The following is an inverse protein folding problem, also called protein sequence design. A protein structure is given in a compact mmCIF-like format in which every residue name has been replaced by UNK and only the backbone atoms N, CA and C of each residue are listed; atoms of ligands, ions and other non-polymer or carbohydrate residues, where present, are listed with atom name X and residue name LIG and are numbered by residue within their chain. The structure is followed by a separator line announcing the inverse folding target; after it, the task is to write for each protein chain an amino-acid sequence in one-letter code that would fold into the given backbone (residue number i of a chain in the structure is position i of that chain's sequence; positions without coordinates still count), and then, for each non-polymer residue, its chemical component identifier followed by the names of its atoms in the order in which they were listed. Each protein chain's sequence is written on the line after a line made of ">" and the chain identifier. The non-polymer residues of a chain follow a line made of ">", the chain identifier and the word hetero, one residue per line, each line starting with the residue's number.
data_IF_503824531669
#
_entry.id   IF_503824531669
#
_cell.length_a   1.000
_cell.length_b   1.000
_cell.length_c   1.000
_cell.angle_alpha   90.00
_cell.angle_beta   90.00
_cell.angle_gamma   90.00
#
_symmetry.space_group_name_H-M   'P 1'
#
loop_
_entity.id
_entity.type
_entity.pdbx_description
1 polymer ?
#
# COMPACT_ATOMS: atom_id res chain seq x y z
N UNK A 1 5.30 -15.55 -3.09
CA UNK A 1 4.76 -16.38 -4.26
C UNK A 1 4.52 -15.65 -5.27
N UNK A 2 3.41 -14.72 -5.25
CA UNK A 2 2.67 -13.96 -6.17
C UNK A 2 3.00 -13.22 -6.82
N UNK A 3 3.97 -12.17 -6.28
CA UNK A 3 4.71 -11.23 -7.08
C UNK A 3 5.97 -11.93 -8.10
N UNK A 4 6.33 -13.44 -7.51
CA UNK A 4 7.58 -13.90 -8.68
C UNK A 4 7.16 -14.43 -9.61
N UNK A 5 5.23 -15.19 -9.97
CA UNK A 5 5.18 -15.55 -10.68
C UNK A 5 4.05 -14.44 -11.66
N UNK A 6 3.93 -13.50 -11.79
CA UNK A 6 3.42 -12.52 -12.04
C UNK A 6 4.03 -11.51 -13.56
N UNK A 7 3.50 -10.99 -14.39
CA UNK A 7 3.72 -10.33 -15.52
C UNK A 7 4.29 -8.82 -14.89
N UNK A 8 3.47 -8.66 -13.88
CA UNK A 8 3.52 -7.26 -13.50
C UNK A 8 4.42 -7.51 -12.23
N UNK A 9 5.46 -8.13 -12.18
CA UNK A 9 5.85 -8.91 -10.89
C UNK A 9 7.43 -9.39 -12.03
N UNK A 10 8.18 -9.61 -10.91
CA UNK A 10 9.46 -10.21 -11.10
C UNK A 10 9.79 -10.99 -12.45
N UNK A 11 8.25 -11.37 -13.26
CA UNK A 11 8.96 -11.57 -15.03
C UNK A 11 8.94 -10.02 -15.60
N UNK A 12 8.28 -9.57 -15.09
CA UNK A 12 8.20 -7.97 -15.85
C UNK A 12 9.77 -7.59 -15.68
N UNK A 13 10.16 -7.16 -14.95
CA UNK A 13 11.47 -6.94 -13.59
C UNK A 13 12.56 -7.50 -15.03
N UNK A 14 12.45 -8.81 -15.14
CA UNK A 14 13.45 -9.58 -15.94
C UNK A 14 13.36 -9.20 -17.29
N UNK A 15 11.78 -8.73 -17.69
CA UNK A 15 11.72 -8.54 -19.47
C UNK A 15 11.85 -6.92 -19.45
N UNK A 16 11.25 -6.26 -18.73
CA UNK A 16 11.44 -4.66 -19.03
C UNK A 16 12.33 -4.17 -18.72
N UNK A 17 13.26 -4.31 -17.42
CA UNK A 17 14.56 -3.63 -16.81
C UNK A 17 15.37 -4.72 -16.89
N UNK A 18 15.69 -6.11 -17.59
CA UNK A 18 16.65 -7.01 -17.17
C UNK A 18 17.34 -7.36 -16.14
N UNK A 19 16.68 -7.20 -15.49
CA UNK A 19 17.09 -7.69 -13.55
C UNK A 19 17.16 -8.79 -13.71
N UNK A 20 18.02 -9.38 -13.07
CA UNK A 20 18.08 -11.42 -12.74
C UNK A 20 18.57 -11.17 -11.42
N UNK A 21 17.20 -11.75 -10.75
CA UNK A 21 17.61 -11.46 -9.21
C UNK A 21 17.56 -13.18 -8.81
N UNK A 22 18.52 -13.18 -7.79
CA UNK A 22 18.31 -14.58 -6.98
C UNK A 22 16.79 -14.31 -6.20
N UNK A 23 16.40 -14.76 -6.28
CA UNK A 23 14.72 -14.65 -5.44
C UNK A 23 14.58 -15.50 -4.56
N UNK A 24 14.04 -15.50 -2.75
CA UNK A 24 13.79 -15.74 -1.91
C UNK A 24 12.40 -15.51 -1.94
N UNK A 25 11.22 -16.29 -0.92
CA UNK A 25 10.63 -16.21 -0.60
C UNK A 25 10.16 -15.95 0.73
N UNK A 26 9.53 -15.38 1.35
CA UNK A 26 9.04 -15.30 2.91
C UNK A 26 7.83 -14.71 3.29
N UNK A 27 7.66 -14.61 4.40
CA UNK A 27 6.37 -13.99 4.68
C UNK A 27 6.24 -12.64 4.89
N UNK A 28 5.71 -11.64 4.60
CA UNK A 28 5.68 -10.08 4.19
C UNK A 28 5.90 -9.38 5.56
N UNK A 29 5.77 -10.05 6.74
CA UNK A 29 6.41 -9.32 7.52
C UNK A 29 8.18 -9.57 8.10
N UNK A 30 8.06 -10.35 7.61
CA UNK A 30 9.69 -10.72 7.80
C UNK A 30 11.15 -10.10 6.42
N UNK A 31 10.67 -9.70 5.47
CA UNK A 31 11.06 -9.05 4.48
C UNK A 31 11.29 -8.05 4.83
N UNK A 32 10.99 -6.69 5.79
CA UNK A 32 11.43 -5.71 5.64
C UNK A 32 12.96 -5.98 7.17
N UNK A 33 12.73 -6.82 7.88
CA UNK A 33 13.98 -7.40 8.65
C UNK A 33 14.93 -8.08 7.79
N UNK A 34 14.81 -8.83 6.70
CA UNK A 34 15.52 -9.08 6.01
C UNK A 34 16.65 -8.00 5.64
N UNK A 35 16.35 -7.23 4.72
CA UNK A 35 16.67 -6.15 3.97
C UNK A 35 17.52 -5.20 5.15
N UNK A 36 17.10 -5.11 6.19
CA UNK A 36 17.70 -4.15 7.02
C UNK A 36 19.03 -5.03 7.79
N UNK A 37 18.88 -6.54 7.78
CA UNK A 37 19.83 -7.12 8.28
C UNK A 37 21.13 -7.42 7.34
N UNK A 38 20.77 -7.08 5.93
CA UNK A 38 21.72 -7.39 5.17
C UNK A 38 21.48 -8.52 4.24
N UNK A 39 20.30 -9.38 5.23
CA UNK A 39 20.01 -11.21 4.21
C UNK A 39 19.57 -10.90 2.70
N UNK A 40 19.06 -9.94 1.97
CA UNK A 40 18.63 -9.58 1.04
C UNK A 40 18.67 -7.88 0.86
N UNK A 41 18.94 -7.39 -0.08
CA UNK A 41 19.49 -6.31 -1.01
C UNK A 41 18.31 -5.50 -1.38
N UNK A 42 16.86 -6.11 -1.65
CA UNK A 42 16.11 -5.47 -2.51
C UNK A 42 14.84 -6.25 -2.00
N UNK A 43 13.38 -5.74 -1.92
CA UNK A 43 12.32 -6.07 -1.49
C UNK A 43 10.99 -5.78 -2.49
N UNK A 44 10.07 -6.50 -3.03
CA UNK A 44 8.86 -5.92 -3.26
C UNK A 44 8.17 -5.36 -1.99
N UNK A 45 7.45 -3.96 -2.02
CA UNK A 45 6.92 -3.22 -1.13
C UNK A 45 5.76 -2.72 -1.67
N UNK A 46 4.73 -1.83 -1.14
CA UNK A 46 3.96 -0.78 -1.38
C UNK A 46 4.30 0.68 -1.24
N UNK A 47 4.32 1.86 -1.92
CA UNK A 47 4.48 2.56 -1.38
C UNK A 47 4.16 3.59 -0.04
N UNK A 48 2.86 2.67 0.35
CA UNK A 48 2.24 3.28 1.65
C UNK A 48 2.47 1.96 2.84
N UNK A 49 3.76 1.00 2.68
CA UNK A 49 3.68 0.61 3.59
C UNK A 49 4.28 1.51 4.83
N UNK A 50 4.74 1.36 5.94
CA UNK A 50 4.48 2.09 7.15
C UNK A 50 6.59 1.89 7.63
N UNK A 51 6.42 0.85 7.35
CA UNK A 51 8.36 -0.12 6.93
C UNK A 51 9.29 1.07 6.03
N UNK A 52 8.97 1.49 5.48
CA UNK A 52 9.70 2.09 3.76
C UNK A 52 10.31 3.34 5.42
N UNK A 53 9.51 4.08 5.63
CA UNK A 53 9.94 5.59 6.90
C UNK A 53 10.90 4.48 7.89
N UNK A 54 10.07 3.59 8.96
CA UNK A 54 11.11 3.08 9.94
C UNK A 54 12.15 2.58 9.52
N UNK A 55 12.70 2.17 8.53
CA UNK A 55 13.89 1.06 8.09
C UNK A 55 14.84 2.15 7.11
N UNK A 56 14.54 3.12 6.90
CA UNK A 56 15.09 4.22 6.25
C UNK A 56 15.27 3.44 4.85
N UNK A 57 14.31 3.20 4.12
CA UNK A 57 14.25 2.47 3.12
C UNK A 57 14.28 3.45 1.69
N UNK A 58 14.89 3.13 0.74
CA UNK A 58 14.51 4.09 -0.36
C UNK A 58 13.33 2.78 -1.33
N UNK A 59 12.52 3.41 -1.64
CA UNK A 59 11.52 3.35 -3.39
C UNK A 59 12.18 3.57 -4.36
N UNK A 60 12.49 2.57 -5.39
CA UNK A 60 13.39 3.07 -6.37
C UNK A 60 11.84 3.52 -7.31
N UNK A 61 12.19 4.25 -8.22
CA UNK A 61 11.42 4.67 -9.51
C UNK A 61 11.01 3.94 -11.11
N UNK A 62 9.75 3.27 -10.83
CA UNK A 62 9.33 2.62 -12.08
C UNK A 62 9.03 3.22 -13.47
N UNK A 63 10.63 4.21 -13.61
CA UNK A 63 10.35 4.62 -15.17
C UNK A 63 10.02 4.00 -16.30
N UNK A 64 9.76 3.05 -16.30
CA UNK A 64 9.13 2.04 -17.51
C UNK A 64 7.59 1.79 -17.49
N UNK A 65 7.51 2.36 -16.63
CA UNK A 65 5.90 1.97 -15.88
C UNK A 65 5.28 0.40 -16.19
N UNK A 66 6.14 -0.21 -15.42
CA UNK A 66 5.98 -1.67 -15.53
C UNK A 66 4.50 -1.82 -14.54
N UNK A 67 4.03 -1.87 -13.35
CA UNK A 67 3.51 -1.61 -12.53
C UNK A 67 2.25 -1.14 -12.58
N UNK A 68 0.84 -1.40 -12.61
CA UNK A 68 -0.19 -0.77 -12.85
C UNK A 68 -0.61 -0.06 -11.47
N UNK A 69 -1.36 1.19 -11.82
CA UNK A 69 -1.08 2.01 -10.18
C UNK A 69 -2.70 1.02 -9.49
N UNK A 70 -1.87 1.06 -7.88
CA UNK A 70 -2.62 0.50 -7.44
C UNK A 70 -3.63 1.14 -6.33
N UNK A 71 -4.73 0.98 -6.51
CA UNK A 71 -5.82 2.42 -5.76
C UNK A 71 -6.34 1.36 -4.63
N UNK A 72 -6.60 1.88 -3.60
CA UNK A 72 -7.49 1.46 -2.81
C UNK A 72 -9.15 1.60 -2.94
N UNK A 73 -10.00 0.80 -2.86
CA UNK A 73 -11.50 0.47 -3.65
C UNK A 73 -12.42 0.13 -2.59
N UNK A 74 -13.43 0.63 -2.26
CA UNK A 74 -14.44 -0.16 -1.50
C UNK A 74 -14.89 -1.28 -2.36
N UNK A 75 -14.89 -2.77 -2.26
CA UNK A 75 -15.77 -3.62 -2.59
C UNK A 75 -16.43 -4.51 -2.05
N UNK A 76 -17.45 -4.07 -2.97
CA UNK A 76 -19.18 -4.88 -2.58
C UNK A 76 -19.88 -5.30 -3.67
N UNK A 77 -20.91 -6.34 -3.37
CA UNK A 77 -21.81 -7.23 -3.95
C UNK A 77 -22.99 -5.76 -5.10
N UNK A 78 -22.83 -6.34 -6.15
CA UNK A 78 -23.95 -5.32 -6.85
C UNK A 78 -25.40 -5.08 -6.30
N UNK A 79 -25.79 -6.49 -6.18
CA UNK A 79 -27.60 -6.92 -4.96
C UNK A 79 -27.26 -5.54 -4.01
N UNK A 80 -26.29 -5.73 -3.29
CA UNK A 80 -25.94 -5.18 -2.30
C UNK A 80 -25.99 -3.18 -2.15
N UNK A 81 -25.50 -3.07 -3.34
CA UNK A 81 -25.55 -1.58 -3.55
C UNK A 81 -26.70 -1.09 -4.09
N UNK A 82 -27.50 -1.99 -5.13
CA UNK A 82 -29.27 -1.79 -5.70
C UNK A 82 -29.94 -1.77 -4.10
N UNK A 83 -29.85 -1.73 -3.23
CA UNK A 83 -30.37 -2.07 -1.76
C UNK A 83 -30.05 -0.89 -1.35
N UNK A 84 -28.71 -0.12 -1.31
CA UNK A 84 -28.38 0.88 -0.83
C UNK A 84 -27.95 1.88 -1.72
N UNK A 85 -28.38 2.51 -2.62
CA UNK A 85 -27.71 3.08 -3.52
C UNK A 85 -26.81 4.32 -2.85
N UNK A 86 -27.66 5.04 -1.50
CA UNK A 86 -26.95 5.86 -0.66
C UNK A 86 -25.43 6.21 -0.48
N UNK A 87 -24.92 4.54 -0.54
CA UNK A 87 -23.75 4.27 -0.32
C UNK A 87 -22.69 4.67 -0.87
N UNK A 88 -22.97 4.50 -2.66
CA UNK A 88 -21.85 4.73 -3.92
C UNK A 88 -21.54 6.51 -3.36
N UNK A 89 -22.79 7.50 -3.37
CA UNK A 89 -22.66 8.70 -2.93
C UNK A 89 -21.74 8.93 -1.37
N UNK A 90 -22.07 8.32 -0.55
CA UNK A 90 -21.11 8.66 0.82
C UNK A 90 -19.25 8.19 0.43
N UNK A 91 -19.64 7.35 -0.05
CA UNK A 91 -18.10 6.21 0.19
C UNK A 91 -16.85 7.22 -1.08
N UNK A 92 -17.77 7.64 -2.13
CA UNK A 92 -17.13 8.52 -3.33
C UNK A 92 -16.80 9.78 -2.62
N UNK A 93 -16.85 10.09 -1.49
CA UNK A 93 -16.59 11.90 -0.59
C UNK A 93 -15.17 10.96 -0.67
N UNK A 94 -14.67 10.07 -0.38
CA UNK A 94 -12.93 9.92 -0.14
C UNK A 94 -12.20 9.78 -1.35
N UNK A 95 -13.16 9.51 -2.33
CA UNK A 95 -12.69 9.48 -3.43
C UNK A 95 -11.24 10.17 -3.73
N UNK A 96 -9.80 10.44 -4.02
CA UNK A 96 -8.75 11.15 -3.97
C UNK A 96 -8.17 11.73 -3.12
N UNK A 97 -8.91 11.96 -1.70
CA UNK A 97 -8.80 12.70 -0.70
C UNK A 97 -7.81 12.03 0.27
N UNK A 98 -7.36 10.74 -0.37
CA UNK A 98 -6.27 10.14 0.49
C UNK A 98 -5.07 9.72 -0.66
N UNK A 99 -3.99 10.71 -0.18
CA UNK A 99 -2.93 10.68 -0.80
C UNK A 99 -1.83 9.56 -0.37
N UNK A 100 -1.23 8.94 -1.04
CA UNK A 100 0.17 8.18 -0.74
C UNK A 100 0.94 8.34 0.63
N UNK A 101 1.05 9.61 0.63
CA UNK A 101 1.70 10.62 1.60
C UNK A 101 1.04 10.36 2.98
N UNK A 102 -0.04 10.71 2.59
CA UNK A 102 -1.46 10.67 3.89
C UNK A 102 -1.77 9.64 4.41
N UNK A 103 -1.94 8.42 3.34
CA UNK A 103 -1.69 6.88 4.01
C UNK A 103 -0.31 6.26 4.33
N UNK A 104 0.85 6.36 4.50
CA UNK A 104 1.56 6.21 4.90
C UNK A 104 1.62 7.03 5.77
N UNK A 105 1.64 7.76 5.94
CA UNK A 105 1.85 8.45 7.60
C UNK A 105 1.09 7.57 8.58
N UNK A 106 -0.23 7.35 8.10
CA UNK A 106 -1.40 6.81 8.70
C UNK A 106 -1.59 5.44 9.08
N UNK A 107 -0.43 4.89 8.27
CA UNK A 107 0.29 3.18 8.75
C UNK A 107 1.10 3.41 9.36
N UNK A 108 2.03 4.21 9.48
CA UNK A 108 3.10 4.67 10.41
C UNK A 108 2.47 4.62 11.91
N UNK A 109 1.73 5.52 11.84
CA UNK A 109 0.61 6.04 13.15
C UNK A 109 0.84 4.99 13.85
N UNK A 110 -0.09 3.75 12.99
CA UNK A 110 -0.99 2.44 13.69
C UNK A 110 0.16 0.98 13.95
N UNK A 111 0.89 1.20 12.57
CA UNK A 111 2.01 0.04 12.65
C UNK A 111 3.09 0.13 13.42
N UNK A 112 3.60 1.82 13.76
CA UNK A 112 5.23 2.12 14.44
C UNK A 112 4.75 2.23 15.77
N UNK A 113 4.07 3.84 16.05
CA UNK A 113 3.69 4.33 16.74
C UNK A 113 2.42 3.72 17.54
N UNK A 114 1.76 2.46 16.91
CA UNK A 114 0.44 1.81 18.11
C UNK A 114 -0.32 2.26 18.17
N UNK A 115 -0.40 3.30 17.41
CA UNK A 115 -2.14 4.03 17.54
C UNK A 115 -3.27 3.37 17.30
N UNK A 116 -4.31 3.28 17.90
CA UNK A 116 -5.72 2.81 17.09
C UNK A 116 -5.66 2.86 16.27
N UNK A 117 -6.50 2.04 15.12
CA UNK A 117 -6.44 2.30 13.43
C UNK A 117 -7.59 3.13 13.65
N UNK A 118 -8.55 3.62 14.34
CA UNK A 118 -10.12 3.89 14.28
C UNK A 118 -10.09 5.15 14.33
N UNK A 119 -8.74 5.40 15.81
CA UNK A 119 -8.50 6.97 16.38
C UNK A 119 -7.94 7.37 14.90
N UNK A 120 -6.88 6.99 14.77
CA UNK A 120 -5.69 7.54 12.91
C UNK A 120 -7.09 7.81 12.33
N UNK A 121 -8.19 7.01 12.09
CA UNK A 121 -8.90 7.21 10.32
C UNK A 121 -10.12 8.15 11.19
N UNK A 122 -10.63 8.73 12.27
CA UNK A 122 -11.22 9.78 13.02
C UNK A 122 -10.43 10.73 12.36
N UNK A 123 -9.42 10.80 13.09
CA UNK A 123 -8.59 12.25 13.11
C UNK A 123 -8.42 12.55 11.71
N UNK A 124 -8.12 11.84 10.68
CA UNK A 124 -8.43 12.36 9.58
C UNK A 124 -9.38 12.72 9.00
N UNK A 125 -10.55 11.76 9.21
CA UNK A 125 -12.17 12.54 8.51
C UNK A 125 -12.75 13.78 9.58
N UNK A 126 -11.91 14.36 10.17
CA UNK A 126 -11.94 15.48 11.01
C UNK A 126 -11.40 16.17 10.40
N UNK A 127 -10.03 16.20 10.29
CA UNK A 127 -9.65 16.97 9.64
C UNK A 127 -9.82 17.36 8.36
N UNK A 128 -10.07 16.07 7.56
CA UNK A 128 -10.80 16.53 6.35
C UNK A 128 -12.06 17.12 6.14
N UNK A 129 -13.02 17.21 7.48
CA UNK A 129 -14.51 17.55 7.52
C UNK A 129 -15.05 16.91 6.91
N UNK A 130 -15.29 15.44 7.25
CA UNK A 130 -16.39 14.58 6.92
C UNK A 130 -17.11 14.08 8.16
N UNK A 131 -16.17 14.77 9.47
CA UNK A 131 -17.33 14.28 10.68
C UNK A 131 -16.79 15.14 11.45
N UNK A 132 -17.52 15.38 12.46
CA UNK A 132 -17.48 16.41 13.60
C UNK A 132 -16.48 16.04 14.71
N UNK A 133 -15.78 16.72 15.37
CA UNK A 133 -15.23 15.80 16.60
C UNK A 133 -16.50 15.39 17.72
#
# INVERSE_FOLDING_TARGET
>A
MEFNDREDGNKGLQKVYGLHLQVSTMEPALRYQAIQSGEIQITDAYSTDAELARYDLVALEDDKQLFPPYQGAPLMKEAFLKKHPELEGILNKLAGKITEKQMSQMNYQVGVEGKPADQVAHGFLVKEGFVKN
#
